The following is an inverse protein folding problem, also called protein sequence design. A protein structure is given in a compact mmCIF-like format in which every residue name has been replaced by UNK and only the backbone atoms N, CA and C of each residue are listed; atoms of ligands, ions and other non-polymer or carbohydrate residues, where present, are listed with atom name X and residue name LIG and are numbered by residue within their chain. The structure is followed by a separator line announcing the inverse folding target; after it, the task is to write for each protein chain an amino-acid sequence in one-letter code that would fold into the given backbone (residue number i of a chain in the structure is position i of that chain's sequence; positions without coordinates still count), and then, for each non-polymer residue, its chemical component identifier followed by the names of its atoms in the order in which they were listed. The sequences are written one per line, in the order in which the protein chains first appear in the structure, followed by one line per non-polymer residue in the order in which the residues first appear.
data_IF_956520496086
#
_entry.id   IF_956520496086
#
_cell.length_a   1.000
_cell.length_b   1.000
_cell.length_c   1.000
_cell.angle_alpha   90.00
_cell.angle_beta   90.00
_cell.angle_gamma   90.00
#
_symmetry.space_group_name_H-M   'P 1'
#
loop_
_entity.id
_entity.type
_entity.pdbx_description
1 polymer ?
#
# COMPACT_ATOMS: atom_id res chain seq x y z
N UNK A 1 -22.69 5.44 23.66
CA UNK A 1 -22.72 4.44 23.49
C UNK A 1 -21.05 3.76 24.48
N UNK A 2 -21.25 3.26 25.54
CA UNK A 2 -20.58 3.10 26.60
C UNK A 2 -18.88 2.59 26.25
N UNK A 3 -17.88 2.96 26.61
CA UNK A 3 -16.48 2.82 26.38
C UNK A 3 -15.94 1.32 26.68
N UNK A 4 -16.09 0.55 26.19
CA UNK A 4 -15.39 -0.47 26.47
C UNK A 4 -14.06 -0.49 25.53
N UNK A 5 -13.22 -0.31 26.32
CA UNK A 5 -11.64 -0.25 25.48
C UNK A 5 -11.55 -1.84 25.01
N UNK A 6 -11.36 -1.61 23.58
CA UNK A 6 -11.06 -2.82 22.61
C UNK A 6 -9.80 -4.05 23.57
N UNK A 7 -10.63 -5.04 23.35
CA UNK A 7 -9.86 -6.26 24.16
C UNK A 7 -8.66 -6.19 23.44
N UNK A 8 -6.91 -7.09 24.15
CA UNK A 8 -5.74 -7.67 23.18
C UNK A 8 -5.89 -8.33 22.34
N UNK A 9 -6.68 -9.11 22.14
CA UNK A 9 -6.93 -9.82 20.86
C UNK A 9 -7.83 -9.15 19.75
N UNK A 10 -8.98 -8.03 20.13
CA UNK A 10 -8.95 -7.75 19.05
C UNK A 10 -8.11 -6.78 18.49
N UNK A 11 -7.32 -5.99 18.62
CA UNK A 11 -6.28 -5.08 18.72
C UNK A 11 -5.03 -5.86 17.63
N UNK A 12 -4.67 -7.35 18.28
CA UNK A 12 -4.24 -8.24 17.63
C UNK A 12 -4.60 -8.83 16.48
N UNK A 13 -5.57 -9.17 16.53
CA UNK A 13 -6.19 -9.21 15.30
C UNK A 13 -6.48 -8.24 14.04
N UNK A 14 -6.53 -7.23 14.64
CA UNK A 14 -6.39 -6.01 13.48
C UNK A 14 -5.17 -5.31 13.08
N UNK A 15 -3.87 -5.70 14.25
CA UNK A 15 -2.47 -5.52 13.33
C UNK A 15 -2.31 -6.57 12.60
N UNK A 16 -2.71 -8.05 12.68
CA UNK A 16 -2.44 -8.61 11.95
C UNK A 16 -2.82 -8.39 10.52
N UNK A 17 -4.16 -8.57 10.61
CA UNK A 17 -5.09 -7.87 9.27
C UNK A 17 -4.08 -6.37 8.86
N UNK A 18 -4.26 -5.91 9.00
CA UNK A 18 -3.09 -4.10 8.75
C UNK A 18 -1.61 -4.97 7.90
N UNK A 19 -1.25 -5.48 8.74
CA UNK A 19 0.45 -6.24 8.15
C UNK A 19 -0.18 -7.35 6.76
N UNK A 20 -1.28 -7.74 7.03
CA UNK A 20 -1.36 -8.74 5.59
C UNK A 20 -1.81 -7.61 4.94
N UNK A 21 -2.94 -6.43 4.47
CA UNK A 21 -3.01 -5.45 3.81
C UNK A 21 -2.16 -5.17 3.49
N UNK A 22 -0.95 -4.41 4.02
CA UNK A 22 0.04 -4.03 4.01
C UNK A 22 0.95 -4.72 2.73
N UNK A 23 0.80 -6.14 3.13
CA UNK A 23 1.99 -6.79 1.97
C UNK A 23 1.30 -7.32 0.73
N UNK A 24 -0.15 -7.16 0.75
CA UNK A 24 -0.69 -7.17 -0.52
C UNK A 24 -0.63 -5.61 -1.51
N UNK A 25 -0.54 -4.91 -0.78
CA UNK A 25 -0.60 -3.46 -1.27
C UNK A 25 1.23 -3.28 -1.70
N UNK A 26 1.98 -4.02 -1.11
CA UNK A 26 3.18 -4.06 -1.66
C UNK A 26 3.48 -5.36 -2.86
N UNK A 27 2.48 -5.94 -2.60
CA UNK A 27 2.85 -6.77 -4.05
C UNK A 27 2.29 -6.71 -5.24
N UNK A 28 0.94 -5.83 -5.33
CA UNK A 28 0.47 -4.74 -6.26
C UNK A 28 1.22 -3.65 -6.61
N UNK A 29 2.18 -3.04 -5.73
CA UNK A 29 3.03 -2.04 -6.10
C UNK A 29 4.26 -2.97 -6.84
N UNK A 30 4.96 -3.62 -6.98
CA UNK A 30 6.07 -4.30 -7.23
C UNK A 30 4.95 -4.79 -8.90
N UNK A 31 4.25 -5.33 -9.05
CA UNK A 31 3.88 -5.92 -10.42
C UNK A 31 3.39 -4.49 -11.02
N UNK A 32 2.74 -3.79 -10.51
CA UNK A 32 2.71 -2.38 -11.29
C UNK A 32 4.04 -1.74 -11.91
N UNK A 33 4.92 -1.79 -11.17
CA UNK A 33 6.79 -1.17 -10.78
C UNK A 33 7.30 -2.21 -12.32
N UNK A 34 7.05 -3.38 -11.96
CA UNK A 34 7.39 -4.27 -13.53
C UNK A 34 6.61 -3.82 -14.75
N UNK A 35 5.56 -3.66 -14.43
CA UNK A 35 4.50 -3.16 -15.96
C UNK A 35 5.36 -1.92 -16.32
N UNK A 36 5.63 -0.98 -15.14
CA UNK A 36 6.25 0.79 -15.74
C UNK A 36 7.19 0.46 -15.93
N UNK A 37 8.47 -0.92 -15.70
CA UNK A 37 9.86 -0.42 -16.71
C UNK A 37 9.43 -1.44 -17.74
N UNK A 38 8.52 -2.15 -17.97
CA UNK A 38 8.18 -3.09 -19.28
C UNK A 38 7.73 -1.95 -20.12
N UNK A 39 6.73 -0.68 -19.84
CA UNK A 39 6.36 0.30 -20.78
C UNK A 39 7.73 0.98 -20.83
N UNK A 40 8.24 1.41 -20.37
CA UNK A 40 9.97 1.90 -20.46
C UNK A 40 10.42 1.92 -21.58
N UNK A 41 11.27 0.39 -21.27
CA UNK A 41 11.41 -0.50 -22.38
C UNK A 41 10.61 0.05 -24.05
N UNK A 42 9.72 -0.61 -23.69
CA UNK A 42 8.73 -0.14 -25.31
C UNK A 42 8.95 1.07 -25.51
N UNK A 43 8.71 2.25 -24.54
CA UNK A 43 8.49 3.52 -25.18
C UNK A 43 10.06 3.84 -26.10
N UNK A 44 11.29 3.89 -25.35
CA UNK A 44 12.48 3.57 -25.90
C UNK A 44 12.49 2.70 -27.09
N UNK A 45 11.98 1.79 -27.29
CA UNK A 45 11.90 1.16 -28.93
C UNK A 45 11.31 2.12 -29.66
N UNK A 46 9.96 2.32 -29.32
CA UNK A 46 8.95 3.22 -30.21
C UNK A 46 9.65 4.67 -30.58
N UNK A 47 10.56 5.40 -29.99
CA UNK A 47 11.28 6.59 -30.15
C UNK A 47 12.42 6.04 -31.05
N UNK A 48 13.14 5.44 -30.92
CA UNK A 48 14.60 4.48 -31.72
C UNK A 48 13.58 4.17 -33.40
N UNK A 49 12.07 3.32 -33.44
CA UNK A 49 11.53 2.94 -34.56
C UNK A 49 10.89 4.38 -35.31
N UNK A 50 10.85 5.90 -34.39
CA UNK A 50 10.15 6.73 -34.30
C UNK A 50 8.74 6.41 -34.82
N UNK A 51 8.30 5.86 -33.71
CA UNK A 51 7.02 5.28 -33.56
C UNK A 51 6.06 6.11 -32.30
N UNK A 52 5.09 6.78 -32.48
CA UNK A 52 4.26 7.11 -31.20
C UNK A 52 2.94 6.44 -31.11
N UNK A 53 2.83 6.03 -29.96
CA UNK A 53 1.66 5.26 -29.55
C UNK A 53 0.94 5.84 -28.65
N UNK A 54 -0.35 6.68 -28.64
CA UNK A 54 -1.48 6.72 -27.59
C UNK A 54 -1.40 6.03 -27.20
N UNK A 55 -1.70 4.86 -27.18
CA UNK A 55 -2.15 3.61 -26.79
C UNK A 55 -1.67 3.50 -25.05
N UNK A 56 0.13 3.49 -25.87
CA UNK A 56 1.17 3.26 -24.13
C UNK A 56 1.13 4.34 -23.35
N UNK A 57 0.57 5.74 -23.92
CA UNK A 57 1.48 7.08 -22.99
C UNK A 57 0.07 6.70 -22.26
N UNK A 58 -1.67 6.33 -22.67
CA UNK A 58 -2.82 6.09 -21.99
C UNK A 58 -2.12 5.13 -20.69
N UNK A 59 -1.51 3.73 -21.03
CA UNK A 59 -1.08 2.68 -20.53
C UNK A 59 -0.29 3.15 -19.08
N UNK A 60 0.65 3.93 -19.74
CA UNK A 60 1.78 4.65 -18.48
C UNK A 60 1.28 5.42 -17.76
N UNK A 61 0.10 6.22 -18.07
CA UNK A 61 -0.59 7.35 -17.20
C UNK A 61 -1.35 6.27 -16.09
N UNK A 62 -1.98 5.12 -16.65
CA UNK A 62 -2.70 4.34 -15.97
C UNK A 62 -1.95 3.54 -14.60
N UNK A 63 -1.29 3.63 -15.12
CA UNK A 63 0.21 2.85 -14.21
C UNK A 63 0.31 3.39 -13.51
N UNK A 64 1.36 4.72 -13.76
CA UNK A 64 1.59 5.72 -12.57
C UNK A 64 0.55 6.15 -11.60
N UNK A 65 -0.51 5.97 -12.05
CA UNK A 65 -1.34 6.86 -11.03
C UNK A 65 -1.96 5.62 -9.87
N UNK A 66 -1.98 4.23 -10.59
CA UNK A 66 -2.04 2.99 -9.81
C UNK A 66 -0.75 2.48 -8.85
N UNK A 67 0.16 3.34 -9.49
CA UNK A 67 1.35 3.33 -8.30
C UNK A 67 1.55 4.08 -7.06
N UNK A 68 1.10 5.29 -7.87
CA UNK A 68 0.56 6.81 -6.61
C UNK A 68 -0.24 6.04 -5.83
N UNK A 69 -1.85 5.28 -5.83
CA UNK A 69 -2.87 4.77 -4.99
C UNK A 69 -2.13 3.97 -4.14
N UNK A 70 -1.49 2.86 -4.84
CA UNK A 70 -0.75 1.54 -4.34
C UNK A 70 0.37 2.25 -2.87
N UNK A 71 0.96 3.33 -3.29
CA UNK A 71 1.83 3.93 -2.41
C UNK A 71 0.87 4.80 -0.90
N UNK A 72 -0.01 5.81 -1.66
CA UNK A 72 -0.97 6.37 -0.48
C UNK A 72 -1.44 5.49 0.09
N UNK A 73 -2.30 4.16 -0.15
CA UNK A 73 -2.72 3.13 0.55
C UNK A 73 -1.59 2.64 1.60
N UNK A 74 -0.76 2.33 1.32
CA UNK A 74 0.70 1.48 1.99
C UNK A 74 0.99 2.47 3.16
N UNK A 75 1.31 4.12 2.92
CA UNK A 75 0.83 4.81 4.42
C UNK A 75 -0.24 5.03 4.96
N UNK A 76 -1.05 5.12 4.49
CA UNK A 76 -2.25 5.05 5.31
C UNK A 76 -2.48 3.78 6.19
N UNK A 77 -1.94 2.25 5.59
CA UNK A 77 -2.04 0.96 6.35
C UNK A 77 -0.68 1.05 7.68
N UNK A 78 0.32 1.87 7.15
CA UNK A 78 1.30 1.67 7.99
C UNK A 78 0.95 3.09 8.96
N UNK A 79 0.11 4.17 9.41
CA UNK A 79 -0.39 4.80 9.98
C UNK A 79 -1.01 3.87 10.60
N UNK A 80 -1.83 3.25 9.94
CA UNK A 80 -2.83 2.60 11.23
C UNK A 80 -2.26 1.61 12.00
N UNK A 81 -1.20 0.61 11.36
CA UNK A 81 0.21 0.19 12.35
C UNK A 81 0.39 1.02 13.39
N UNK A 82 0.88 1.62 13.43
CA UNK A 82 1.34 2.73 14.18
C UNK A 82 0.34 2.97 15.31
N UNK A 83 -0.82 3.14 15.15
CA UNK A 83 -1.67 3.84 15.73
C UNK A 83 -2.60 2.26 16.75
N UNK A 84 -1.87 1.04 15.86
CA UNK A 84 -2.62 0.02 16.84
C UNK A 84 -1.15 -0.80 17.56
N UNK A 85 -0.23 -0.11 17.63
CA UNK A 85 0.62 -0.83 18.24
C UNK A 85 0.84 0.32 19.54
N UNK A 86 0.09 1.48 19.11
CA UNK A 86 -0.02 2.69 20.64
C UNK A 86 -0.88 2.12 21.23
N UNK A 87 -2.32 1.38 20.95
CA UNK A 87 -3.16 1.09 21.14
C UNK A 87 -2.77 -0.48 22.34
N UNK A 88 -2.04 -1.04 21.80
CA UNK A 88 -1.56 -1.95 22.30
C UNK A 88 -0.51 -1.52 23.62
N UNK A 89 0.17 -1.12 23.36
CA UNK A 89 1.13 -0.51 24.80
C UNK A 89 0.69 0.32 25.53
N UNK A 90 -0.86 1.00 25.08
CA UNK A 90 -1.66 1.69 26.78
C UNK A 90 -2.28 0.50 27.46
N UNK A 91 -3.10 -0.44 26.65
CA UNK A 91 -3.94 -1.46 27.28
C UNK A 91 -3.35 -2.51 28.34
N UNK A 92 -1.96 -2.46 27.30
CA UNK A 92 -0.62 -3.25 28.14
C UNK A 92 -0.54 -3.17 29.09
N UNK A 93 0.21 -1.81 29.44
CA UNK A 93 0.96 -0.96 30.66
C UNK A 93 0.07 -0.46 31.87
N UNK A 94 -1.50 -0.33 30.94
CA UNK A 94 -2.17 0.33 31.84
C UNK A 94 -3.38 -1.40 32.51
N UNK A 95 -2.41 -2.22 32.46
CA UNK A 95 -2.93 -3.19 33.11
C UNK A 95 -2.05 -3.59 34.46
N UNK A 96 -1.12 -2.86 34.33
CA UNK A 96 0.47 -2.98 35.26
C UNK A 96 -0.08 -1.63 36.26
N UNK A 97 -0.60 -0.61 36.70
CA UNK A 97 -0.78 0.18 37.83
C UNK A 97 -2.18 -0.15 38.84
#
# INVERSE_FOLDING_TARGET
MTGQSRGVEDILMERLRTTQDIAAANVEHLRLSQIASGLMVLDMKAEEDGTSDEESDAKRRETYQALERCMEEVQRLEARLSSLDAELTSVTRGDDA
#
